data_IF_766801733218
#
_entry.id   IF_766801733218
#
_cell.length_a   1.000
_cell.length_b   1.000
_cell.length_c   1.000
_cell.angle_alpha   90.00
_cell.angle_beta   90.00
_cell.angle_gamma   90.00
#
_symmetry.space_group_name_H-M   'P 1'
#
loop_
_entity.id
_entity.type
_entity.pdbx_description
1 polymer ?
#
# COMPACT_ATOMS: atom_id res chain seq x y z
N UNK A 1 9.36 7.05 8.19
CA UNK A 1 9.65 6.57 6.88
C UNK A 1 8.10 6.74 6.65
N UNK A 2 8.19 7.04 4.87
CA UNK A 2 6.45 7.60 4.47
C UNK A 2 6.54 5.84 3.32
N UNK A 3 5.18 5.70 3.50
CA UNK A 3 4.92 4.22 2.36
C UNK A 3 3.98 5.15 1.40
N UNK A 4 3.74 4.87 0.06
CA UNK A 4 2.74 5.34 -0.54
C UNK A 4 2.81 4.25 -1.34
N UNK A 5 1.36 3.66 -1.59
CA UNK A 5 0.48 2.67 -2.16
C UNK A 5 -0.28 3.55 -3.27
N UNK A 6 0.25 3.13 -4.40
CA UNK A 6 0.19 4.12 -5.55
C UNK A 6 0.12 3.18 -6.72
N UNK A 7 -1.19 3.46 -7.62
CA UNK A 7 -1.25 2.66 -9.06
C UNK A 7 -3.33 3.43 -9.25
N UNK A 8 -2.54 3.96 -10.73
CA UNK A 8 -3.78 4.42 -11.57
C UNK A 8 -5.20 3.39 -11.51
N UNK A 9 -4.43 1.95 -11.52
CA UNK A 9 -5.70 0.95 -11.66
C UNK A 9 -6.51 0.49 -10.17
N UNK A 10 -7.40 0.67 -10.77
CA UNK A 10 -8.53 0.74 -9.08
C UNK A 10 -8.97 -0.67 -8.88
N UNK A 11 -9.02 -1.21 -7.70
CA UNK A 11 -8.87 -2.30 -7.75
C UNK A 11 -7.66 -3.23 -7.48
N UNK A 12 -6.99 -2.76 -7.28
CA UNK A 12 -5.34 -3.34 -7.41
C UNK A 12 -5.20 -3.37 -5.88
N UNK A 13 -5.92 -3.35 -4.70
CA UNK A 13 -5.89 -3.66 -3.43
C UNK A 13 -4.76 -3.12 -2.60
N UNK A 14 -4.58 -1.40 -3.45
CA UNK A 14 -4.05 -0.61 -2.35
C UNK A 14 -4.33 0.06 -1.26
N UNK A 15 -5.64 0.41 -0.57
CA UNK A 15 -6.41 0.27 0.83
C UNK A 15 -6.00 -0.74 1.54
N UNK A 16 -6.53 -2.00 1.08
CA UNK A 16 -6.20 -3.08 1.76
C UNK A 16 -4.70 -3.11 2.05
N UNK A 17 -3.96 -3.41 1.50
CA UNK A 17 -2.24 -2.80 1.51
C UNK A 17 -1.91 -2.32 2.52
N UNK A 18 -2.42 -1.12 2.24
CA UNK A 18 -2.13 -0.24 3.29
C UNK A 18 -2.91 -0.23 4.62
N UNK A 19 -3.55 -0.38 5.21
CA UNK A 19 -4.51 -1.08 5.97
C UNK A 19 -3.50 -1.95 6.61
N UNK A 20 -3.32 -3.31 6.36
CA UNK A 20 -2.56 -4.34 6.63
C UNK A 20 -1.23 -4.22 7.14
N UNK A 21 -0.68 -2.84 6.14
CA UNK A 21 0.58 -2.77 6.57
C UNK A 21 0.88 -2.06 8.03
N UNK A 22 0.24 -0.79 7.76
CA UNK A 22 0.05 0.06 9.17
C UNK A 22 -0.32 -0.84 10.37
N UNK A 23 -1.31 -1.70 10.31
CA UNK A 23 -2.03 -2.81 11.60
C UNK A 23 -0.77 -3.34 12.05
N UNK A 24 -0.09 -4.00 10.93
CA UNK A 24 1.08 -4.95 11.23
C UNK A 24 2.63 -4.58 11.91
N UNK A 25 2.69 -2.91 11.40
CA UNK A 25 3.84 -2.27 12.14
C UNK A 25 3.28 -1.66 13.07
N UNK A 26 1.84 -1.15 13.19
CA UNK A 26 1.54 -0.79 15.10
C UNK A 26 1.07 -2.28 16.09
N UNK A 27 1.31 -3.64 15.38
CA UNK A 27 1.34 -4.79 16.28
C UNK A 27 2.58 -4.91 16.81
N UNK A 28 3.63 -4.21 15.85
CA UNK A 28 4.99 -4.34 16.30
C UNK A 28 5.37 -3.16 16.99
N UNK A 29 4.64 -2.49 17.36
CA UNK A 29 4.80 -1.47 18.40
C UNK A 29 5.26 -0.16 18.02
N UNK A 30 5.34 -0.03 16.54
CA UNK A 30 5.43 1.59 15.89
C UNK A 30 4.43 1.91 16.07
N UNK A 31 4.53 3.47 15.76
CA UNK A 31 3.53 4.71 15.86
C UNK A 31 3.01 4.39 14.69
N UNK A 32 2.16 4.61 14.04
CA UNK A 32 2.11 4.12 12.60
C UNK A 32 0.62 5.58 12.55
N UNK A 33 0.42 6.19 11.81
CA UNK A 33 -0.78 7.23 10.67
C UNK A 33 -0.22 6.71 9.23
N UNK A 34 -2.09 6.31 8.90
CA UNK A 34 -2.19 6.11 7.86
C UNK A 34 -3.07 7.47 6.86
N UNK A 35 -2.67 7.60 6.11
CA UNK A 35 -3.61 8.71 5.37
C UNK A 35 -4.03 8.63 4.24
N UNK A 36 -5.81 8.75 4.28
CA UNK A 36 -6.26 8.28 3.27
C UNK A 36 -6.35 9.39 2.44
N UNK A 37 -5.40 9.03 1.21
CA UNK A 37 -5.92 10.33 0.23
C UNK A 37 -6.75 9.84 -1.17
N UNK A 38 -7.47 8.91 -0.83
CA UNK A 38 -8.46 8.47 -1.66
C UNK A 38 -9.72 9.59 -1.49
N UNK A 39 -9.92 10.22 -2.59
CA UNK A 39 -11.71 10.42 -2.03
C UNK A 39 -12.48 9.56 -1.39
N UNK A 40 -12.32 8.53 -2.09
CA UNK A 40 -13.52 7.56 -2.55
C UNK A 40 -13.56 7.13 -0.48
N UNK A 41 -12.49 7.72 0.74
CA UNK A 41 -12.33 7.72 1.56
C UNK A 41 -12.33 6.16 2.32
N UNK A 42 -11.67 4.98 1.63
CA UNK A 42 -12.17 3.48 1.98
C UNK A 42 -11.61 3.05 3.23
N UNK A 43 -10.01 4.12 3.40
CA UNK A 43 -9.83 3.98 4.68
C UNK A 43 -10.17 4.48 6.10
N UNK A 44 -10.56 5.73 5.62
CA UNK A 44 -11.25 6.39 7.01
C UNK A 44 -12.78 5.72 7.27
N UNK A 45 -13.62 4.80 6.37
CA UNK A 45 -14.54 3.82 6.72
C UNK A 45 -14.18 2.14 6.82
N UNK A 46 -13.09 2.03 6.77
CA UNK A 46 -12.39 0.55 7.61
C UNK A 46 -12.27 1.48 8.64
N UNK A 47 -11.97 3.08 9.22
CA UNK A 47 -11.90 2.83 10.90
C UNK A 47 -12.42 3.26 11.64
N UNK A 48 -13.79 4.45 10.86
CA UNK A 48 -15.19 4.42 11.44
C UNK A 48 -15.89 2.69 11.62
N UNK A 49 -15.59 1.77 10.89
CA UNK A 49 -16.21 0.68 10.99
C UNK A 49 -15.69 -0.18 12.29
N UNK A 50 -14.70 -0.33 12.52
CA UNK A 50 -13.64 -0.70 13.74
C UNK A 50 -13.84 -0.09 15.07
N UNK A 51 -14.52 1.61 14.71
CA UNK A 51 -14.87 2.06 15.74
C UNK A 51 -16.16 1.77 16.15
N UNK A 52 -17.38 1.43 14.98
CA UNK A 52 -18.67 0.94 15.86
C UNK A 52 -18.52 -0.50 16.18
N UNK A 53 -17.46 -1.75 15.75
CA UNK A 53 -17.64 -2.64 16.30
C UNK A 53 -16.53 -3.20 17.45
N UNK A 54 -16.98 -1.58 18.58
CA UNK A 54 -16.51 -1.48 19.48
C UNK A 54 -14.63 -1.61 19.44
N UNK A 55 -13.66 -2.00 18.64
CA UNK A 55 -12.37 -2.80 18.51
C UNK A 55 -11.48 -1.39 19.04
N UNK A 56 -10.44 -1.97 19.33
CA UNK A 56 -9.22 -0.65 20.22
C UNK A 56 -8.63 -0.36 18.47
N UNK A 57 -8.32 0.81 18.88
CA UNK A 57 -7.78 1.84 17.27
C UNK A 57 -6.15 1.32 17.81
N UNK A 58 -5.91 0.87 16.54
CA UNK A 58 -4.21 0.15 16.37
C UNK A 58 -3.29 1.00 15.62
N UNK A 59 -3.74 2.33 14.86
CA UNK A 59 -3.40 2.92 14.35
C UNK A 59 -4.01 4.42 14.30
N UNK A 60 -3.51 5.91 13.74
CA UNK A 60 -4.55 6.89 13.65
C UNK A 60 -4.75 6.74 11.62
N UNK A 61 -6.38 7.09 11.65
CA UNK A 61 -6.23 7.27 10.13
C UNK A 61 -6.81 8.66 10.20
N UNK A 62 -5.95 9.10 9.35
CA UNK A 62 -6.29 10.65 8.55
C UNK A 62 -6.64 11.22 7.05
N UNK A 63 -7.91 11.34 6.69
CA UNK A 63 -8.51 12.12 5.04
C UNK A 63 -7.49 12.98 4.86
N UNK A 64 -7.17 12.66 3.87
CA UNK A 64 -6.00 14.24 3.25
C UNK A 64 -6.10 13.70 1.89
N UNK A 65 -7.29 13.63 0.99
CA UNK A 65 -7.32 14.01 -0.29
C UNK A 65 -7.05 15.07 -1.23
N UNK A 66 -5.84 15.81 -0.93
CA UNK A 66 -5.42 16.97 -1.31
C UNK A 66 -4.01 17.04 -2.15
N UNK A 67 -4.22 18.83 -3.36
CA UNK A 67 -2.66 18.26 -3.61
C UNK A 67 -1.38 18.82 -3.11
N UNK A 68 -1.98 18.54 -1.81
CA UNK A 68 -0.61 19.46 -0.62
C UNK A 68 -0.13 18.42 -0.12
N UNK A 69 -0.72 17.03 -0.30
CA UNK A 69 -0.37 16.30 0.45
C UNK A 69 1.60 15.91 0.34
N UNK A 70 1.76 16.48 -0.14
CA UNK A 70 3.41 16.47 0.09
C UNK A 70 4.27 17.38 1.16
N UNK A 71 3.24 18.36 1.25
CA UNK A 71 3.35 19.47 2.43
C UNK A 71 3.12 18.99 3.77
N UNK A 72 1.79 18.35 4.26
CA UNK A 72 1.35 18.25 5.11
C UNK A 72 1.65 16.55 5.50
N UNK A 73 2.03 15.38 4.61
CA UNK A 73 2.34 14.04 5.28
C UNK A 73 3.64 14.10 5.78
N UNK A 74 5.12 15.20 5.66
CA UNK A 74 6.23 15.31 6.33
C UNK A 74 5.57 15.84 7.75
N UNK A 75 4.85 16.71 7.83
CA UNK A 75 4.40 17.21 9.30
C UNK A 75 3.59 16.27 10.29
N UNK A 76 2.95 15.23 9.92
CA UNK A 76 2.06 14.31 10.36
C UNK A 76 3.38 13.11 10.84
N UNK A 77 4.36 13.16 9.53
CA UNK A 77 5.45 12.07 9.86
C UNK A 77 6.53 12.53 10.83
N UNK A 78 6.28 14.01 11.93
CA UNK A 78 6.99 14.01 12.77
C UNK A 78 6.58 13.21 13.93
N UNK A 79 5.45 12.97 14.17
CA UNK A 79 5.17 12.42 15.53
C UNK A 79 4.95 10.78 15.11
N UNK A 80 4.92 9.86 13.93
CA UNK A 80 5.03 8.68 13.67
C UNK A 80 6.31 8.39 13.51
N UNK A 81 6.68 7.16 13.95
CA UNK A 81 7.37 6.16 12.87
C UNK A 81 7.67 5.91 11.56
N UNK A 82 6.63 5.10 11.36
CA UNK A 82 6.34 5.39 10.09
C UNK A 82 4.93 5.88 9.89
N UNK A 83 4.69 6.35 8.08
CA UNK A 83 3.33 7.16 7.52
C UNK A 83 3.10 6.14 6.22
N UNK A 84 2.03 5.58 6.02
CA UNK A 84 1.47 4.91 4.96
C UNK A 84 -0.19 5.82 4.01
N UNK A 85 0.40 5.79 3.19
CA UNK A 85 -0.09 7.10 2.09
C UNK A 85 -1.16 6.25 1.17
N UNK A 86 -2.46 5.69 1.83
CA UNK A 86 -3.31 5.32 0.59
C UNK A 86 -3.84 6.17 -0.52
N UNK A 87 -2.99 5.61 -1.87
CA UNK A 87 -3.71 6.38 -2.89
C UNK A 87 -5.13 6.66 -3.69
N UNK A 88 -5.19 8.02 -4.25
CA UNK A 88 -6.12 7.69 -5.26
C UNK A 88 -5.90 6.52 -6.52
N UNK A 89 -7.27 6.31 -7.12
CA UNK A 89 -7.32 5.76 -8.56
C UNK A 89 -7.67 7.12 -9.44
N UNK A 90 -6.45 7.15 -10.36
CA UNK A 90 -6.93 7.66 -11.74
C UNK A 90 -6.41 9.36 -11.58
N UNK A 91 -6.71 9.58 -10.11
CA UNK A 91 -6.08 11.44 -10.02
C UNK A 91 -4.63 11.77 -10.16
N UNK A 92 -4.04 12.16 -11.03
CA UNK A 92 -2.76 12.81 -11.30
C UNK A 92 -2.17 13.41 -10.30
N UNK A 93 -2.60 14.22 -10.11
CA UNK A 93 -2.26 15.77 -9.02
C UNK A 93 -1.99 15.13 -7.88
N UNK A 94 -2.85 14.10 -7.06
CA UNK A 94 -3.00 13.59 -5.64
C UNK A 94 -1.76 12.90 -5.60
N UNK A 95 -2.01 11.88 -6.97
CA UNK A 95 -0.89 10.97 -7.52
C UNK A 95 0.83 11.41 -7.28
N UNK A 96 1.05 12.65 -7.96
CA UNK A 96 2.14 13.25 -7.71
C UNK A 96 2.53 13.88 -6.51
N UNK A 97 1.49 14.29 -5.74
CA UNK A 97 1.76 14.90 -4.59
C UNK A 97 2.01 13.65 -3.18
N UNK A 98 1.46 12.53 -3.33
CA UNK A 98 1.84 11.18 -2.99
C UNK A 98 2.90 10.96 -3.05
N UNK A 99 3.71 10.84 -4.63
CA UNK A 99 5.00 10.44 -4.70
C UNK A 99 6.16 11.31 -4.19
N UNK A 100 5.75 12.49 -3.99
CA UNK A 100 6.49 13.78 -4.06
C UNK A 100 6.62 13.41 -2.08
N UNK A 101 5.86 13.37 -1.07
CA UNK A 101 5.54 13.43 0.23
C UNK A 101 6.78 11.41 0.38
N UNK A 102 6.17 10.80 -0.26
CA UNK A 102 7.10 9.17 0.06
C UNK A 102 8.10 9.13 -0.05
N UNK A 103 8.97 7.95 0.74
CA UNK A 103 10.41 7.40 0.98
C UNK A 103 10.53 6.58 0.30
N UNK A 104 9.55 5.51 0.03
CA UNK A 104 9.12 4.46 -0.62
C UNK A 104 7.66 4.32 -1.43
N UNK A 105 7.63 4.38 -2.81
CA UNK A 105 6.17 3.54 -3.47
C UNK A 105 6.30 2.26 -3.57
N UNK A 106 5.24 1.96 -3.07
CA UNK A 106 4.69 0.38 -3.07
C UNK A 106 3.67 0.60 -4.59
N UNK A 107 3.61 -0.16 -5.68
CA UNK A 107 3.03 -0.29 -6.95
C UNK A 107 2.34 -1.81 -6.79
N UNK A 108 1.08 -1.32 -6.12
CA UNK A 108 0.48 -3.03 -6.23
C UNK A 108 -0.09 -3.64 -7.61
N UNK A 109 0.48 -4.77 -7.94
CA UNK A 109 -0.05 -5.27 -9.43
C UNK A 109 -0.82 -6.31 -9.51
N UNK A 110 -1.94 -6.96 -10.15
CA UNK A 110 -2.26 -7.99 -10.43
C UNK A 110 -1.71 -9.03 -11.34
N UNK A 111 -1.58 -10.02 -11.23
CA UNK A 111 -1.33 -10.57 -12.70
C UNK A 111 -2.77 -11.10 -13.19
N UNK A 112 -2.36 -10.85 -14.59
CA UNK A 112 -3.24 -10.80 -15.69
C UNK A 112 -3.02 -10.79 -16.62
N UNK A 113 -3.38 -11.44 -17.69
CA UNK A 113 -2.97 -12.14 -19.02
C UNK A 113 -3.09 -10.70 -19.93
N UNK A 114 -4.05 -10.07 -19.62
CA UNK A 114 -5.11 -8.69 -20.72
C UNK A 114 -4.37 -7.20 -20.61
N UNK A 115 -3.97 -7.21 -19.06
CA UNK A 115 -3.22 -5.87 -18.64
C UNK A 115 -1.58 -5.88 -18.52
N UNK A 116 -1.11 -4.77 -19.24
CA UNK A 116 0.14 -4.46 -19.48
C UNK A 116 0.03 -4.29 -17.86
N UNK A 117 0.88 -5.14 -16.98
CA UNK A 117 1.20 -4.71 -15.99
C UNK A 117 1.99 -3.87 -15.26
N UNK A 118 2.18 -3.07 -15.55
CA UNK A 118 2.09 -1.32 -15.02
C UNK A 118 1.49 -0.68 -16.23
N UNK A 119 1.01 0.20 -15.54
CA UNK A 119 0.47 1.78 -16.10
C UNK A 119 1.74 2.21 -16.29
N UNK A 120 1.69 2.47 -17.73
CA UNK A 120 2.57 3.22 -18.35
C UNK A 120 2.83 4.30 -17.97
N UNK A 121 1.87 5.27 -17.79
CA UNK A 121 1.71 6.18 -16.98
C UNK A 121 2.57 6.18 -15.49
N UNK A 122 1.93 5.30 -14.68
CA UNK A 122 2.48 5.63 -13.46
C UNK A 122 3.94 5.25 -13.48
N UNK A 123 4.95 4.63 -14.08
CA UNK A 123 6.36 5.04 -14.78
C UNK A 123 6.67 6.24 -14.99
N UNK A 124 5.53 6.89 -16.19
CA UNK A 124 6.24 8.07 -16.54
C UNK A 124 5.99 9.33 -15.25
N UNK A 125 4.83 8.90 -14.21
CA UNK A 125 4.51 9.49 -12.99
C UNK A 125 6.01 9.83 -11.86
N UNK A 126 5.95 8.06 -12.04
CA UNK A 126 7.61 7.62 -10.65
C UNK A 126 8.85 8.43 -11.68
N UNK A 127 9.07 8.68 -12.58
CA UNK A 127 10.09 9.09 -13.39
C UNK A 127 10.31 10.14 -13.51
N UNK A 128 8.80 11.33 -13.50
CA UNK A 128 9.27 12.71 -13.28
C UNK A 128 9.00 13.09 -11.65
N UNK A 129 8.61 12.54 -10.81
CA UNK A 129 8.60 12.47 -9.65
C UNK A 129 10.30 12.59 -9.14
N UNK A 130 11.26 11.64 -9.63
CA UNK A 130 12.37 11.25 -9.24
C UNK A 130 13.15 12.31 -9.72
N UNK A 131 13.18 13.13 -10.80
CA UNK A 131 13.40 14.46 -10.71
C UNK A 131 13.69 15.47 -10.00
N UNK A 132 12.93 15.74 -9.02
CA UNK A 132 12.64 16.09 -8.06
C UNK A 132 13.38 15.11 -6.54
N UNK A 133 13.05 14.30 -6.21
CA UNK A 133 12.84 13.10 -5.33
C UNK A 133 14.16 12.41 -5.34
N UNK A 134 15.10 12.03 -6.15
CA UNK A 134 16.55 11.34 -6.62
C UNK A 134 16.22 9.93 -5.91
N UNK A 135 16.32 10.28 -4.21
CA UNK A 135 16.48 9.24 -3.41
C UNK A 135 14.93 8.23 -3.43
N UNK A 136 14.00 8.65 -4.19
CA UNK A 136 12.90 7.95 -4.12
C UNK A 136 12.63 6.24 -4.80
N UNK A 137 12.67 5.55 -3.57
CA UNK A 137 12.83 4.28 -3.72
C UNK A 137 11.17 3.57 -4.81
N UNK A 138 11.17 3.00 -5.13
CA UNK A 138 9.69 2.16 -5.92
C UNK A 138 9.94 0.94 -5.74
N UNK A 139 8.52 0.19 -5.51
CA UNK A 139 8.95 -1.78 -5.89
C UNK A 139 7.98 -1.49 -6.26
N UNK A 140 7.57 -2.70 -7.29
CA UNK A 140 6.10 -3.28 -7.68
C UNK A 140 5.54 -4.45 -6.51
N UNK A 141 4.73 -4.84 -6.17
CA UNK A 141 3.77 -5.66 -5.01
C UNK A 141 3.20 -6.43 -5.96
N UNK A 142 3.47 -7.71 -6.18
CA UNK A 142 2.24 -8.58 -6.88
C UNK A 142 1.14 -8.86 -5.70
N UNK A 143 0.61 -8.29 -5.92
CA UNK A 143 -1.05 -8.66 -5.25
C UNK A 143 -2.05 -9.66 -5.75
N UNK A 144 -2.91 -10.11 -5.47
CA UNK A 144 -4.21 -10.74 -5.76
C UNK A 144 -3.99 -12.27 -6.47
N UNK A 145 -2.59 -12.94 -5.98
CA UNK A 145 -1.84 -13.55 -7.22
C UNK A 145 -3.33 -15.33 -6.61
N UNK A 146 -3.29 -15.53 -8.11
CA UNK A 146 -3.87 -16.96 -7.80
C UNK A 146 -2.82 -18.47 -7.54
N UNK A 147 -3.75 -18.76 -6.47
CA UNK A 147 -2.19 -20.04 -5.61
C UNK A 147 -2.16 -20.72 -6.83
N UNK A 148 -0.73 -20.90 -6.75
CA UNK A 148 0.21 -21.47 -7.86
C UNK A 148 -0.10 -21.78 -9.46
N UNK A 149 -0.38 -20.55 -9.93
CA UNK A 149 -0.61 -20.06 -11.04
C UNK A 149 0.69 -19.57 -11.95
N UNK A 150 1.09 -20.35 -13.26
CA UNK A 150 2.33 -19.83 -14.17
C UNK A 150 2.01 -18.52 -13.60
N UNK A 151 0.68 -17.80 -14.29
CA UNK A 151 0.87 -16.50 -14.23
C UNK A 151 1.89 -15.34 -13.71
N UNK A 152 1.53 -15.49 -12.07
CA UNK A 152 1.79 -15.12 -11.27
C UNK A 152 3.76 -14.88 -11.35
N UNK A 153 4.29 -15.94 -11.68
CA UNK A 153 5.25 -16.40 -11.91
C UNK A 153 5.97 -15.79 -13.19
N UNK A 154 5.31 -15.89 -14.36
CA UNK A 154 5.49 -14.75 -15.62
C UNK A 154 5.20 -13.64 -15.23
N UNK A 155 4.55 -12.94 -14.60
CA UNK A 155 4.15 -11.41 -14.08
C UNK A 155 5.32 -11.15 -13.41
N UNK A 156 5.64 -11.86 -12.45
CA UNK A 156 6.98 -11.57 -11.50
C UNK A 156 8.21 -11.81 -12.63
N UNK A 157 8.61 -12.32 -13.27
CA UNK A 157 9.90 -12.60 -14.34
C UNK A 157 9.44 -11.39 -15.06
N UNK A 158 8.41 -10.97 -15.59
CA UNK A 158 8.80 -9.87 -16.76
C UNK A 158 9.03 -8.43 -15.96
N UNK A 159 8.61 -8.41 -14.62
CA UNK A 159 7.99 -6.86 -13.54
C UNK A 159 9.94 -7.26 -13.39
N UNK A 160 10.69 -8.47 -13.24
CA UNK A 160 12.21 -8.23 -12.19
C UNK A 160 12.98 -7.17 -14.15
N UNK A 161 12.55 -7.32 -15.00
CA UNK A 161 13.15 -6.70 -16.00
C UNK A 161 12.69 -5.15 -16.01
N UNK A 162 12.27 -4.57 -15.47
CA UNK A 162 11.58 -2.99 -15.13
C UNK A 162 12.31 -2.37 -14.03
N UNK A 163 12.63 -1.05 -13.81
CA UNK A 163 12.90 -0.29 -12.85
C UNK A 163 11.58 0.40 -12.69
N UNK A 164 10.96 0.19 -11.53
CA UNK A 164 11.40 -0.36 -10.17
C UNK A 164 11.34 -1.71 -10.10
N UNK A 165 12.17 -3.13 -9.50
CA UNK A 165 11.82 -4.26 -9.27
C UNK A 165 10.80 -4.59 -8.62
N UNK A 166 10.59 -5.72 -8.37
CA UNK A 166 9.27 -6.59 -7.42
C UNK A 166 9.68 -6.88 -6.26
N UNK A 167 9.30 -6.57 -5.03
CA UNK A 167 9.42 -7.40 -3.99
C UNK A 167 9.43 -8.78 -4.15
N UNK A 168 9.84 -9.56 -3.44
CA UNK A 168 10.39 -11.09 -3.18
C UNK A 168 9.09 -11.42 -2.25
N UNK A 169 8.25 -10.71 -1.90
CA UNK A 169 7.40 -11.22 -0.97
C UNK A 169 5.75 -10.95 -2.22
N UNK A 170 5.54 -11.66 -2.31
CA UNK A 170 3.56 -11.86 -2.76
C UNK A 170 2.53 -11.97 -2.00
N UNK A 171 1.80 -11.30 -2.58
CA UNK A 171 0.34 -11.62 -1.65
C UNK A 171 -0.51 -12.38 -2.45
N UNK A 172 -1.13 -13.21 -1.66
CA UNK A 172 -1.87 -14.20 -2.48
C UNK A 172 -3.74 -13.87 -2.40
N UNK A 173 -4.42 -14.34 -3.35
CA UNK A 173 -5.85 -13.66 -3.31
C UNK A 173 -6.70 -14.58 -2.14
N UNK A 174 -6.98 -13.93 -1.10
CA UNK A 174 -7.50 -14.63 -0.19
C UNK A 174 -8.87 -14.04 0.20
N UNK A 175 -9.74 -14.79 0.63
CA UNK A 175 -11.13 -14.14 1.54
C UNK A 175 -10.57 -13.60 2.53
N UNK A 176 -9.48 -13.55 3.39
CA UNK A 176 -9.36 -12.66 4.93
C UNK A 176 -9.20 -11.81 4.14
N UNK A 177 -8.71 -10.84 2.94
CA UNK A 177 -8.60 -9.53 2.74
C UNK A 177 -9.77 -8.89 1.58
N UNK A 178 -11.34 -9.59 1.50
CA UNK A 178 -12.24 -9.10 1.15
C UNK A 178 -13.28 -8.37 2.04
N UNK A 179 -13.60 -9.04 3.34
CA UNK A 179 -14.37 -8.11 3.83
C UNK A 179 -13.51 -6.94 4.98
N UNK A 180 -12.11 -6.90 5.01
CA UNK A 180 -11.50 -5.56 6.04
C UNK A 180 -12.43 -4.81 5.98
N UNK A 181 -12.62 -3.45 5.02
CA UNK A 181 -13.50 -2.65 5.26
C UNK A 181 -14.86 -2.79 5.97
N UNK A 182 -15.32 -3.96 5.40
CA UNK A 182 -17.18 -4.12 6.18
C UNK A 182 -17.12 -4.44 7.70
N UNK A 183 -15.73 -5.77 8.27
CA UNK A 183 -15.20 -5.93 9.80
C UNK A 183 -14.73 -5.13 10.84
N UNK A 184 -13.77 -4.35 9.85
CA UNK A 184 -12.84 -3.13 10.80
C UNK A 184 -11.64 -3.90 11.31
N UNK A 185 -11.56 -5.15 10.88
CA UNK A 185 -10.93 -6.66 11.29
C UNK A 185 -9.34 -6.24 9.93
N UNK A 186 -8.31 -6.67 10.78
CA UNK A 186 -7.43 -7.34 9.59
C UNK A 186 -6.99 -8.74 9.85
N UNK A 187 -6.36 -9.13 8.93
CA UNK A 187 -6.13 -10.60 8.81
C UNK A 187 -5.81 -10.84 9.97
N UNK A 188 -4.77 -10.38 10.21
CA UNK A 188 -3.42 -11.16 11.54
C UNK A 188 -4.63 -10.73 12.88
N UNK A 189 -5.89 -10.00 12.83
CA UNK A 189 -7.06 -10.40 13.80
C UNK A 189 -7.97 -11.02 14.03
N UNK A 190 -8.08 -11.94 12.84
CA UNK A 190 -8.79 -13.38 12.32
C UNK A 190 -8.24 -14.03 12.26
N UNK A 191 -7.03 -14.38 12.35
CA UNK A 191 -5.91 -15.48 12.25
C UNK A 191 -4.48 -14.99 12.36
N UNK A 192 -3.88 -14.95 13.32
CA UNK A 192 -2.54 -14.61 12.97
C UNK A 192 -1.57 -15.97 12.59
N UNK A 193 -1.78 -17.25 12.60
CA UNK A 193 -1.51 -17.89 11.94
C UNK A 193 -1.87 -18.15 10.57
N UNK A 194 -2.67 -18.02 9.97
CA UNK A 194 -3.62 -17.77 8.66
C UNK A 194 -2.11 -17.21 7.79
N UNK A 195 -2.24 -17.97 6.62
CA UNK A 195 -1.26 -17.44 5.25
C UNK A 195 -1.24 -15.83 4.97
N UNK A 196 -2.44 -15.54 4.95
CA UNK A 196 -2.46 -14.29 5.08
C UNK A 196 -2.18 -13.14 5.60
N UNK A 197 -2.51 -13.79 7.36
CA UNK A 197 -1.11 -12.67 7.97
C UNK A 197 0.29 -12.82 8.24
N UNK A 198 0.77 -14.28 7.57
CA UNK A 198 2.18 -14.57 7.48
C UNK A 198 2.75 -13.59 5.88
N UNK A 199 1.75 -13.80 4.83
CA UNK A 199 2.59 -12.77 4.05
C UNK A 199 2.19 -11.50 3.95
N UNK A 200 1.49 -10.87 4.71
CA UNK A 200 1.29 -9.56 5.42
C UNK A 200 2.78 -9.22 6.09
N UNK A 201 3.37 -9.81 6.94
CA UNK A 201 3.82 -9.91 8.18
C UNK A 201 5.43 -9.95 7.11
N UNK A 202 5.50 -10.86 6.41
CA UNK A 202 6.51 -11.05 5.15
C UNK A 202 7.00 -9.54 4.92
N UNK A 203 5.70 -9.24 4.18
CA UNK A 203 5.82 -8.08 3.26
C UNK A 203 6.23 -6.84 4.28
N UNK A 204 5.40 -6.63 5.44
CA UNK A 204 6.40 -5.74 6.13
C UNK A 204 7.65 -5.77 6.77
N UNK A 205 8.52 -6.67 6.91
CA UNK A 205 9.62 -7.26 7.19
C UNK A 205 10.47 -6.74 5.69
N UNK A 206 9.79 -7.25 4.74
CA UNK A 206 10.20 -6.64 3.34
C UNK A 206 10.74 -5.29 3.25
N UNK A 207 9.83 -4.54 3.49
CA UNK A 207 10.13 -2.96 3.55
C UNK A 207 10.76 -2.78 4.41
N UNK A 208 10.54 -2.90 4.99
CA UNK A 208 11.62 -2.27 6.38
C UNK A 208 13.33 -2.40 6.08
N UNK A 209 13.27 -3.23 5.28
CA UNK A 209 14.71 -3.66 5.39
C UNK A 209 15.21 -2.52 4.39
N UNK A 210 14.19 -2.36 3.02
CA UNK A 210 14.69 -1.11 2.04
C UNK A 210 14.75 0.08 2.46
N UNK A 211 13.46 0.37 3.27
CA UNK A 211 13.59 1.63 4.22
C UNK A 211 14.87 2.19 5.46
N UNK A 212 15.61 0.98 6.08
CA UNK A 212 16.83 1.10 6.60
C UNK A 212 17.77 1.43 5.84
#
# INVERSE_FOLDING_TARGET
MIVALLNQKGGVGKTTLALHLAGEWARGGKRVTLIDADPQGSALDWSQQRSREGLQRLFGVVGLARDTLHREAPELARDADHVVIDGPPRVASLMRSALLAADLVLIPVQPSPLDGWASAEMLTLLSEARIYRPDLKARFVLNRCAARTILARETAETLAEHDPPPLLTTIGQRIAFADVVQTGRLAAEQDETSPAAREIAALAAEILRIGA
#
